data_IF_891325129597
#
_entry.id   IF_891325129597
#
_cell.length_a   1.000
_cell.length_b   1.000
_cell.length_c   1.000
_cell.angle_alpha   90.00
_cell.angle_beta   90.00
_cell.angle_gamma   90.00
#
_symmetry.space_group_name_H-M   'P 1'
#
loop_
_entity.id
_entity.type
_entity.pdbx_description
1 polymer ?
#
# COMPACT_ATOMS: atom_id res chain seq x y z
N UNK A 1 3.49 -16.73 -29.65
CA UNK A 1 4.92 -15.76 -29.13
C UNK A 1 4.26 -15.53 -27.88
N UNK A 2 5.71 -15.56 -27.03
CA UNK A 2 5.25 -14.72 -25.86
C UNK A 2 5.76 -13.85 -25.53
N UNK A 3 5.04 -12.86 -24.80
CA UNK A 3 5.11 -11.65 -24.98
C UNK A 3 6.71 -11.00 -23.93
N UNK A 4 7.16 -10.40 -24.26
CA UNK A 4 7.90 -9.62 -23.44
C UNK A 4 7.88 -8.88 -22.05
N UNK A 5 8.37 -8.83 -20.66
CA UNK A 5 7.94 -8.12 -20.08
C UNK A 5 7.43 -6.65 -19.88
N UNK A 6 8.41 -6.08 -21.07
CA UNK A 6 8.05 -4.85 -21.53
C UNK A 6 6.93 -4.93 -21.78
N UNK A 7 6.74 -5.51 -23.18
CA UNK A 7 5.35 -5.62 -23.78
C UNK A 7 4.24 -5.90 -23.06
N UNK A 8 4.13 -6.88 -21.81
CA UNK A 8 3.25 -6.58 -20.78
C UNK A 8 2.73 -5.68 -20.25
N UNK A 9 4.00 -4.84 -19.50
CA UNK A 9 3.76 -3.36 -18.81
C UNK A 9 3.15 -2.88 -19.97
N UNK A 10 3.53 -2.43 -20.98
CA UNK A 10 2.96 -1.51 -21.96
C UNK A 10 1.58 -1.74 -22.42
N UNK A 11 0.62 -2.87 -22.24
CA UNK A 11 -0.54 -3.36 -22.01
C UNK A 11 -1.32 -3.58 -20.90
N UNK A 12 -0.51 -3.61 -20.15
CA UNK A 12 -1.62 -2.98 -18.70
C UNK A 12 -1.71 -1.55 -18.47
N UNK A 13 -0.79 -0.43 -19.21
CA UNK A 13 -1.77 0.83 -19.29
C UNK A 13 -3.44 0.66 -20.11
N UNK A 14 -3.44 0.31 -20.80
CA UNK A 14 -4.55 0.28 -21.19
C UNK A 14 -5.86 -0.76 -20.89
N UNK A 15 -5.65 -1.26 -20.11
CA UNK A 15 -6.30 -2.43 -19.25
C UNK A 15 -7.19 -1.19 -18.00
N UNK A 16 -8.55 -1.79 -17.76
CA UNK A 16 -8.97 -1.07 -16.68
C UNK A 16 -8.28 -0.99 -15.18
N UNK A 17 -8.00 -0.33 -14.80
CA UNK A 17 -7.38 -0.21 -13.59
C UNK A 17 -8.20 -0.89 -12.32
N UNK A 18 -7.83 -2.05 -12.12
CA UNK A 18 -9.42 -2.63 -11.08
C UNK A 18 -9.15 -1.53 -9.71
N UNK A 19 -10.40 -1.10 -9.84
CA UNK A 19 -11.02 0.03 -8.81
C UNK A 19 -11.42 -0.72 -7.38
N UNK A 20 -10.60 0.27 -6.13
CA UNK A 20 -10.77 -0.14 -4.77
C UNK A 20 -12.43 -0.24 -4.38
N UNK A 21 -13.45 -1.22 -3.93
CA UNK A 21 -14.78 -0.62 -3.54
C UNK A 21 -14.50 0.92 -2.79
N UNK A 22 -15.88 1.22 -2.98
CA UNK A 22 -16.04 3.23 -2.37
C UNK A 22 -16.67 2.38 -1.24
N UNK A 23 -17.32 1.37 -0.82
CA UNK A 23 -17.35 1.27 0.95
C UNK A 23 -15.96 0.99 1.38
N UNK A 24 -14.76 0.30 0.60
CA UNK A 24 -13.44 0.49 1.13
C UNK A 24 -12.90 1.93 1.40
N UNK A 25 -12.99 2.67 0.32
CA UNK A 25 -12.00 3.93 0.51
C UNK A 25 -13.51 5.23 1.41
N UNK A 26 -14.32 4.62 1.72
CA UNK A 26 -14.99 5.31 2.48
C UNK A 26 -14.36 5.22 3.74
N UNK A 27 -13.69 3.85 4.19
CA UNK A 27 -13.03 4.29 5.59
C UNK A 27 -11.44 4.27 5.60
N UNK A 28 -10.79 3.89 4.29
CA UNK A 28 -9.18 4.09 4.49
C UNK A 28 -9.30 5.05 3.11
N UNK A 29 -9.47 6.51 3.25
CA UNK A 29 -9.47 7.36 2.33
C UNK A 29 -7.97 7.34 1.81
N UNK A 30 -7.35 7.15 2.54
CA UNK A 30 -5.50 7.53 1.93
C UNK A 30 -4.89 6.26 1.32
N UNK A 31 -4.02 6.56 0.52
CA UNK A 31 -3.27 5.46 -0.12
C UNK A 31 -2.11 6.00 0.39
N UNK A 32 -1.17 4.98 0.95
CA UNK A 32 0.53 5.10 1.37
C UNK A 32 1.62 4.29 0.67
N UNK A 33 2.39 5.15 0.43
CA UNK A 33 3.76 4.48 -0.79
C UNK A 33 4.70 4.96 0.08
N UNK A 34 5.66 4.28 0.18
CA UNK A 34 7.17 4.44 0.80
C UNK A 34 8.26 4.13 0.18
N UNK A 35 8.68 4.23 -0.33
CA UNK A 35 10.20 3.86 -1.20
C UNK A 35 11.53 4.39 -0.13
N UNK A 36 12.39 3.43 0.62
CA UNK A 36 13.28 3.87 1.49
C UNK A 36 14.54 2.79 0.26
N UNK A 37 15.42 4.11 0.02
CA UNK A 37 16.53 3.52 -0.58
C UNK A 37 17.42 2.53 0.67
N UNK A 38 18.13 1.12 -0.08
CA UNK A 38 18.77 0.52 1.17
C UNK A 38 20.05 1.24 1.62
N UNK A 39 20.65 2.33 1.05
CA UNK A 39 21.28 2.51 2.14
C UNK A 39 21.08 3.69 3.09
N UNK A 40 20.11 3.44 3.38
CA UNK A 40 19.46 4.46 4.81
C UNK A 40 19.17 2.55 5.73
N UNK A 41 20.19 2.53 6.88
CA UNK A 41 20.36 1.30 7.46
C UNK A 41 19.50 1.85 8.77
N UNK A 42 19.56 3.45 9.23
CA UNK A 42 18.70 3.31 10.04
C UNK A 42 16.92 3.12 10.32
N UNK A 43 16.36 2.36 10.59
CA UNK A 43 14.81 2.02 10.68
C UNK A 43 13.88 3.16 11.36
N UNK A 44 14.80 3.97 12.16
CA UNK A 44 14.04 5.51 12.92
C UNK A 44 14.00 6.26 11.92
N UNK A 45 14.48 6.43 10.62
CA UNK A 45 13.98 7.09 9.40
C UNK A 45 12.74 6.80 8.87
N UNK A 46 12.36 5.96 8.57
CA UNK A 46 11.27 5.49 8.18
C UNK A 46 10.14 5.10 8.66
N UNK A 47 10.14 5.01 10.25
CA UNK A 47 9.40 5.32 10.83
C UNK A 47 8.88 6.60 11.59
N UNK A 48 10.31 7.76 11.63
CA UNK A 48 9.73 8.97 11.80
C UNK A 48 9.08 9.32 10.53
N UNK A 49 9.65 9.19 9.45
CA UNK A 49 8.88 10.06 7.96
C UNK A 49 7.02 9.20 8.14
N UNK A 50 6.58 7.93 8.40
CA UNK A 50 5.77 7.72 8.64
C UNK A 50 4.59 7.79 9.61
N UNK A 51 5.90 7.94 10.72
CA UNK A 51 4.79 8.80 11.96
C UNK A 51 3.98 10.03 11.88
N UNK A 52 4.95 11.10 10.87
CA UNK A 52 4.61 12.65 10.69
C UNK A 52 3.67 12.20 9.81
N UNK A 53 3.64 11.01 8.32
CA UNK A 53 2.75 11.26 7.53
C UNK A 53 1.08 10.65 8.11
N UNK A 54 1.27 10.12 8.86
CA UNK A 54 -0.01 9.17 9.86
C UNK A 54 -0.22 10.40 10.57
N UNK A 55 0.18 11.44 11.09
CA UNK A 55 -0.28 12.26 11.91
C UNK A 55 -0.98 13.56 10.82
N UNK A 56 0.14 13.73 10.17
CA UNK A 56 -0.61 14.59 8.95
C UNK A 56 -1.67 14.40 8.27
N UNK A 57 -2.11 13.14 7.91
CA UNK A 57 -2.91 12.34 7.31
C UNK A 57 -4.54 12.57 8.09
N UNK A 58 -4.29 12.46 9.71
CA UNK A 58 -5.07 12.51 10.81
C UNK A 58 -5.40 13.55 10.74
N UNK A 59 -4.24 14.74 11.03
CA UNK A 59 -4.88 15.78 11.13
C UNK A 59 -5.60 16.91 9.92
N UNK A 60 -5.53 16.73 8.86
CA UNK A 60 -6.22 16.81 7.70
C UNK A 60 -7.82 15.59 7.32
N UNK A 61 -8.11 15.18 8.14
CA UNK A 61 -9.64 14.43 8.46
C UNK A 61 -9.17 13.28 7.60
N UNK A 62 -8.79 12.91 7.29
CA UNK A 62 -8.40 11.47 6.63
C UNK A 62 -8.95 10.34 8.12
N UNK A 63 -9.66 9.54 7.55
CA UNK A 63 -9.97 8.30 8.96
C UNK A 63 -9.32 7.09 9.03
N UNK A 64 -8.45 7.16 7.97
CA UNK A 64 -7.33 5.32 7.68
C UNK A 64 -6.80 5.97 6.73
N UNK A 65 -5.94 4.66 6.40
CA UNK A 65 -4.85 4.79 5.58
C UNK A 65 -4.71 3.24 5.16
N UNK A 66 -4.41 2.72 3.70
CA UNK A 66 -4.02 1.90 3.58
C UNK A 66 -2.84 1.75 2.75
N UNK A 67 -2.06 0.69 2.27
CA UNK A 67 -0.85 0.06 1.39
C UNK A 67 -0.80 -0.84 0.91
N UNK A 68 -0.38 -0.87 -0.84
CA UNK A 68 -0.54 -2.10 -1.49
C UNK A 68 0.87 -2.77 -1.34
N UNK A 69 1.16 -4.32 -0.82
CA UNK A 69 2.35 -4.78 -0.53
C UNK A 69 2.21 -6.06 -1.36
N UNK A 70 3.27 -6.37 -2.15
CA UNK A 70 3.81 -7.47 -2.56
C UNK A 70 3.71 -9.20 -1.95
N UNK A 71 3.10 -9.82 -1.84
CA UNK A 71 3.09 -10.89 -0.70
C UNK A 71 4.31 -11.92 -0.40
N UNK A 72 4.84 -11.56 -1.38
CA UNK A 72 6.66 -11.90 -1.26
C UNK A 72 7.70 -11.00 -0.39
N UNK A 73 7.13 -9.63 -0.34
CA UNK A 73 7.95 -8.66 0.46
C UNK A 73 7.88 -8.70 1.67
N UNK A 74 8.23 -10.08 2.28
CA UNK A 74 8.01 -10.01 3.69
C UNK A 74 8.66 -8.98 4.59
N UNK A 75 9.53 -7.87 4.11
CA UNK A 75 10.06 -7.14 4.89
C UNK A 75 9.15 -6.10 5.11
N UNK A 76 8.74 -5.82 4.32
CA UNK A 76 7.71 -4.27 4.08
C UNK A 76 6.27 -4.62 4.18
N UNK A 77 6.10 -6.64 4.58
CA UNK A 77 4.94 -6.68 5.48
C UNK A 77 5.27 -6.82 7.08
N UNK A 78 6.22 -6.89 7.47
CA UNK A 78 6.69 -7.23 8.87
C UNK A 78 6.83 -5.14 8.91
N UNK A 79 7.20 -4.66 7.89
CA UNK A 79 7.55 -3.12 8.63
C UNK A 79 6.27 -2.79 9.08
N UNK A 80 5.00 -2.53 7.85
CA UNK A 80 3.82 -2.15 8.16
C UNK A 80 3.26 -2.81 8.96
N UNK A 81 3.05 -4.25 9.38
CA UNK A 81 2.47 -4.88 10.59
C UNK A 81 3.28 -4.04 11.72
N UNK A 82 4.02 -3.66 11.90
CA UNK A 82 4.78 -3.27 13.61
C UNK A 82 4.05 -1.74 14.01
N UNK A 83 3.35 -1.20 12.54
CA UNK A 83 3.11 0.06 12.32
C UNK A 83 1.66 0.24 13.30
N UNK A 84 1.15 -0.81 13.49
CA UNK A 84 -0.52 -1.51 13.26
C UNK A 84 -1.23 -1.30 12.43
N UNK A 85 -0.55 -1.78 10.82
CA UNK A 85 -1.88 -1.45 9.92
C UNK A 85 -1.75 -3.29 10.13
N UNK A 86 -2.81 -3.53 9.31
CA UNK A 86 -3.38 -4.86 9.41
C UNK A 86 -4.08 -5.65 7.94
N UNK A 87 -3.53 -6.59 7.46
CA UNK A 87 -4.28 -7.34 6.60
C UNK A 87 -6.10 -7.05 6.25
N UNK A 88 -6.21 -6.22 5.78
CA UNK A 88 -7.85 -5.99 5.41
C UNK A 88 -8.39 -6.65 4.01
N UNK A 89 -9.28 -8.13 4.46
CA UNK A 89 -9.37 -9.10 3.82
C UNK A 89 -9.58 -9.37 2.23
N UNK A 90 -8.51 -10.01 1.50
CA UNK A 90 -9.08 -10.24 0.18
C UNK A 90 -10.86 -10.18 -0.21
N UNK A 91 -11.58 -8.97 -0.27
CA UNK A 91 -12.93 -8.78 -0.45
C UNK A 91 -12.95 -9.29 -2.19
N UNK A 92 -14.08 -9.53 -2.46
CA UNK A 92 -14.58 -9.53 -4.35
C UNK A 92 -13.86 -7.87 -5.04
N UNK A 93 -13.22 -7.79 -5.64
CA UNK A 93 -12.71 -6.38 -6.30
C UNK A 93 -11.53 -5.66 -5.55
N UNK A 94 -10.53 -6.67 -5.46
CA UNK A 94 -9.68 -6.37 -4.52
C UNK A 94 -8.64 -7.26 -5.84
N UNK A 95 -7.40 -6.57 -6.12
CA UNK A 95 -6.15 -7.07 -6.90
C UNK A 95 -5.53 -8.10 -6.21
N UNK A 96 -5.50 -9.22 -7.19
CA UNK A 96 -4.81 -10.87 -6.64
C UNK A 96 -3.55 -10.54 -6.53
N UNK A 97 -2.74 -9.84 -6.79
CA UNK A 97 -1.11 -9.69 -6.94
C UNK A 97 -0.80 -8.99 -5.46
N UNK A 98 -1.43 -8.57 -4.28
CA UNK A 98 -1.10 -7.78 -3.72
C UNK A 98 -2.08 -7.95 -2.54
N UNK A 99 -1.15 -7.43 -1.68
CA UNK A 99 -2.12 -7.44 0.08
C UNK A 99 -2.22 -6.37 0.44
N UNK A 100 -3.65 -6.17 0.76
CA UNK A 100 -3.90 -4.66 1.04
C UNK A 100 -3.57 -4.69 2.79
N UNK A 101 -3.18 -4.09 3.23
CA UNK A 101 -2.90 -3.69 4.78
C UNK A 101 -3.43 -1.98 5.12
N UNK A 102 -4.10 -1.87 5.93
CA UNK A 102 -4.78 -0.51 6.51
C UNK A 102 -4.87 -0.55 8.53
N UNK A 103 -4.87 0.51 8.31
CA UNK A 103 -5.23 0.80 9.68
C UNK A 103 -5.90 2.30 9.92
N UNK A 104 -6.83 2.38 10.75
CA UNK A 104 -7.62 3.85 11.27
C UNK A 104 -6.41 4.46 12.13
N UNK A 105 -6.49 6.00 11.72
CA UNK A 105 -6.09 7.01 12.06
C UNK A 105 -6.24 7.78 13.39
#
# INVERSE_FOLDING_TARGET
KELSEAEKIMLSFHEEQEVLPETFLANFPSLIKMDIHKKVTDPSVAKSMMACLLSSLKANGSRGAFCEVRPDDKRILEFYSKLGCFEIAKMEGFPKDVVILGRSL
#
